data_IF_517546259820
#
_entry.id   IF_517546259820
#
_cell.length_a   1.000
_cell.length_b   1.000
_cell.length_c   1.000
_cell.angle_alpha   90.00
_cell.angle_beta   90.00
_cell.angle_gamma   90.00
#
_symmetry.space_group_name_H-M   'P 1'
#
loop_
_entity.id
_entity.type
_entity.pdbx_description
1 polymer ?
#
# COMPACT_ATOMS: atom_id res chain seq x y z
N UNK A 1 75.71 -28.77 11.40
CA UNK A 1 74.30 -28.52 9.74
C UNK A 1 73.57 -28.66 10.47
N UNK A 2 72.71 -27.68 10.78
CA UNK A 2 71.14 -27.85 11.79
C UNK A 2 70.35 -26.84 10.36
N UNK A 3 69.14 -27.98 9.93
CA UNK A 3 67.98 -27.03 9.15
C UNK A 3 67.13 -27.22 9.80
N UNK A 4 66.85 -25.94 10.11
CA UNK A 4 65.51 -24.93 10.56
C UNK A 4 64.13 -25.11 9.50
N UNK A 5 63.49 -26.20 9.96
CA UNK A 5 62.24 -26.07 9.18
C UNK A 5 61.25 -24.92 9.63
N UNK A 6 60.61 -24.13 9.32
CA UNK A 6 59.75 -23.03 9.43
C UNK A 6 58.24 -23.28 8.95
N UNK A 7 57.73 -23.66 10.08
CA UNK A 7 56.77 -23.81 10.10
C UNK A 7 55.40 -22.63 9.55
N UNK A 8 54.39 -22.46 8.45
CA UNK A 8 53.70 -21.39 8.56
C UNK A 8 52.48 -22.01 8.88
N UNK A 9 52.10 -21.12 10.01
CA UNK A 9 50.74 -20.96 10.53
C UNK A 9 49.80 -19.78 9.69
N UNK A 10 49.05 -20.62 9.14
CA UNK A 10 47.60 -19.58 8.04
C UNK A 10 46.92 -19.22 9.28
N UNK A 11 46.77 -18.40 10.01
CA UNK A 11 45.78 -17.67 10.65
C UNK A 11 44.56 -17.32 9.89
N UNK A 12 43.69 -17.83 9.70
CA UNK A 12 42.19 -18.06 9.27
C UNK A 12 41.40 -16.84 10.12
N UNK A 13 41.40 -15.46 9.77
CA UNK A 13 40.35 -14.06 10.60
C UNK A 13 39.60 -14.77 10.15
N UNK A 14 38.25 -15.17 10.97
CA UNK A 14 36.95 -15.21 10.72
C UNK A 14 36.47 -13.56 10.93
N UNK A 15 36.58 -12.45 10.23
CA UNK A 15 35.51 -11.52 10.51
C UNK A 15 33.76 -12.04 10.95
N UNK A 16 33.36 -12.08 12.44
CA UNK A 16 32.36 -12.00 12.62
C UNK A 16 31.77 -10.73 12.76
N UNK A 17 30.58 -10.39 11.51
CA UNK A 17 30.14 -9.06 11.39
C UNK A 17 28.95 -9.43 12.30
N UNK A 18 29.11 -8.58 13.18
CA UNK A 18 27.82 -8.44 13.81
C UNK A 18 27.40 -7.06 13.25
N UNK A 19 25.87 -7.56 12.90
CA UNK A 19 25.07 -6.51 12.65
C UNK A 19 24.75 -5.99 14.21
N UNK A 20 24.86 -4.64 14.63
CA UNK A 20 25.02 -4.16 15.71
C UNK A 20 22.75 -4.05 15.14
N UNK A 21 21.99 -4.22 15.45
CA UNK A 21 20.62 -3.50 15.12
C UNK A 21 20.34 -2.59 16.19
N UNK A 22 20.78 -1.16 15.40
CA UNK A 22 20.67 0.01 15.72
C UNK A 22 19.19 0.40 16.23
N UNK A 23 18.99 0.20 17.32
CA UNK A 23 17.74 0.46 18.20
C UNK A 23 17.13 1.61 17.83
N UNK A 24 16.71 2.19 16.68
CA UNK A 24 16.44 3.47 16.69
C UNK A 24 15.71 4.18 17.96
N UNK A 25 16.75 5.29 18.69
CA UNK A 25 16.21 5.99 19.77
C UNK A 25 15.30 6.82 18.99
N UNK A 26 14.31 6.91 19.66
CA UNK A 26 12.81 8.22 19.40
C UNK A 26 13.49 9.34 18.83
N UNK A 27 13.99 9.43 17.71
CA UNK A 27 14.13 10.83 17.55
C UNK A 27 12.73 11.51 16.88
N UNK A 28 12.79 12.47 17.98
CA UNK A 28 11.68 13.70 17.97
C UNK A 28 12.52 14.35 16.81
N UNK A 29 11.43 13.88 15.59
CA UNK A 29 11.69 14.52 14.42
C UNK A 29 10.60 15.84 14.62
N UNK A 30 11.46 16.81 15.21
CA UNK A 30 10.61 18.29 14.91
C UNK A 30 10.09 18.12 13.96
N UNK A 31 8.86 18.89 14.32
CA UNK A 31 7.55 19.26 13.66
C UNK A 31 8.20 20.22 12.55
N UNK A 32 8.79 19.80 11.29
CA UNK A 32 8.55 20.43 10.27
C UNK A 32 7.89 20.66 9.67
N UNK A 33 6.31 21.21 10.16
CA UNK A 33 5.11 21.02 9.34
C UNK A 33 5.60 22.02 8.50
N UNK A 34 5.36 21.54 7.23
CA UNK A 34 4.98 22.66 5.98
C UNK A 34 3.59 23.69 6.06
N UNK A 35 4.55 25.07 6.50
CA UNK A 35 3.51 26.20 6.77
C UNK A 35 3.10 26.67 5.95
N UNK A 36 1.76 27.34 5.88
CA UNK A 36 0.78 27.00 4.32
C UNK A 36 2.13 29.06 3.95
N UNK A 37 2.84 29.58 4.92
CA UNK A 37 3.89 30.45 4.30
C UNK A 37 5.40 29.89 3.17
N UNK A 38 4.74 28.66 3.25
CA UNK A 38 5.94 28.20 1.49
C UNK A 38 5.32 27.04 0.91
N UNK A 39 4.40 27.31 0.68
CA UNK A 39 3.71 26.65 -0.52
C UNK A 39 2.24 27.32 -1.24
N UNK A 40 1.74 27.24 -2.59
CA UNK A 40 0.93 28.21 -2.97
C UNK A 40 -0.08 27.01 -2.98
N UNK A 41 -1.35 26.58 -2.27
CA UNK A 41 -2.20 25.96 -2.58
C UNK A 41 -3.27 26.54 -3.53
N UNK A 42 -4.04 25.59 -4.65
CA UNK A 42 -4.68 26.14 -5.44
C UNK A 42 -5.79 25.07 -5.63
N UNK A 43 -7.17 25.40 -5.82
CA UNK A 43 -7.87 24.27 -5.39
C UNK A 43 -8.05 24.24 -7.02
N UNK A 44 -7.88 22.94 -7.88
CA UNK A 44 -8.48 22.86 -9.09
C UNK A 44 -9.36 22.19 -9.55
N UNK A 45 -10.43 21.60 -8.70
CA UNK A 45 -11.70 21.56 -9.35
C UNK A 45 -12.65 20.93 -7.97
N UNK A 46 -13.95 21.63 -8.27
CA UNK A 46 -14.62 20.94 -6.89
C UNK A 46 -16.08 20.38 -7.76
N UNK A 47 -16.85 20.01 -6.89
CA UNK A 47 -17.59 18.78 -6.93
C UNK A 47 -17.68 17.03 -7.11
N UNK A 48 -16.69 16.69 -6.76
CA UNK A 48 -16.28 15.54 -6.50
C UNK A 48 -16.83 14.65 -4.95
N UNK A 49 -17.22 13.88 -5.09
CA UNK A 49 -17.87 12.86 -4.21
C UNK A 49 -17.14 12.09 -3.50
N UNK A 50 -16.41 12.49 -2.53
CA UNK A 50 -15.88 11.36 -1.48
C UNK A 50 -14.67 10.82 -2.66
N UNK A 51 -14.03 11.68 -3.00
CA UNK A 51 -12.78 11.12 -3.86
C UNK A 51 -12.18 10.61 -2.89
N UNK A 52 -11.62 9.39 -3.36
CA UNK A 52 -10.47 8.46 -3.11
C UNK A 52 -9.61 8.26 -3.79
N UNK A 53 -9.43 7.72 -4.77
CA UNK A 53 -8.07 7.62 -5.43
C UNK A 53 -7.63 8.11 -7.08
N UNK A 54 -6.58 8.73 -6.96
CA UNK A 54 -6.33 9.24 -8.35
C UNK A 54 -4.91 9.43 -8.74
N UNK A 55 -4.92 9.28 -10.71
CA UNK A 55 -4.03 9.20 -11.43
C UNK A 55 -3.71 10.20 -12.66
N UNK A 56 -2.51 10.81 -12.75
CA UNK A 56 -2.23 11.29 -13.92
C UNK A 56 -2.12 10.92 -15.13
N UNK A 57 -3.14 10.97 -15.87
CA UNK A 57 -2.85 10.79 -17.19
C UNK A 57 -1.21 11.42 -17.78
N UNK A 58 -0.94 10.49 -18.94
CA UNK A 58 0.28 11.65 -19.56
C UNK A 58 0.19 12.57 -20.48
N UNK A 59 -1.29 12.87 -20.75
CA UNK A 59 -1.65 14.33 -21.39
C UNK A 59 -2.15 15.50 -20.08
N UNK A 60 -1.44 15.00 -18.76
CA UNK A 60 -1.66 15.71 -17.85
C UNK A 60 -2.94 15.87 -16.97
N UNK A 61 -4.40 15.31 -17.77
CA UNK A 61 -5.43 15.10 -17.08
C UNK A 61 -5.57 14.16 -15.95
N UNK A 62 -6.44 13.85 -14.89
CA UNK A 62 -6.56 13.05 -13.92
C UNK A 62 -7.79 12.39 -13.99
N UNK A 63 -7.69 10.83 -13.53
CA UNK A 63 -8.29 10.05 -12.80
C UNK A 63 -8.54 10.03 -11.83
N UNK A 64 -10.04 10.19 -11.38
CA UNK A 64 -10.14 10.24 -9.71
C UNK A 64 -11.28 8.95 -9.54
N UNK A 65 -11.09 8.38 -8.67
CA UNK A 65 -12.18 7.91 -8.39
C UNK A 65 -13.36 8.53 -7.20
N UNK A 66 -14.37 8.16 -7.35
CA UNK A 66 -15.33 8.68 -6.18
C UNK A 66 -16.13 6.96 -5.81
N UNK A 67 -16.27 7.48 -4.06
CA UNK A 67 -16.34 5.93 -3.43
C UNK A 67 -17.16 5.19 -3.26
N UNK A 68 -18.60 6.01 -3.45
CA UNK A 68 -19.62 5.39 -3.82
C UNK A 68 -19.96 4.59 -5.44
N UNK A 69 -18.77 4.45 -6.06
CA UNK A 69 -18.90 3.76 -7.34
C UNK A 69 -18.86 4.91 -8.28
N UNK A 70 -18.05 5.22 -8.75
CA UNK A 70 -17.53 5.55 -10.22
C UNK A 70 -16.35 6.49 -10.63
N UNK A 71 -16.04 7.03 -11.57
CA UNK A 71 -14.67 7.26 -11.81
C UNK A 71 -14.80 9.08 -12.77
N UNK A 72 -14.06 9.72 -12.29
CA UNK A 72 -14.06 10.84 -12.99
C UNK A 72 -13.02 11.42 -13.82
N UNK A 73 -13.16 11.61 -15.35
CA UNK A 73 -12.14 12.41 -15.71
C UNK A 73 -11.96 13.96 -15.62
N UNK A 74 -11.00 14.25 -15.11
CA UNK A 74 -10.76 16.21 -15.09
C UNK A 74 -9.93 16.64 -15.97
N UNK A 75 -9.86 17.31 -16.47
CA UNK A 75 -9.21 18.32 -17.62
C UNK A 75 -7.70 18.64 -16.44
N UNK A 76 -6.19 18.80 -17.17
CA UNK A 76 -5.15 19.50 -16.87
C UNK A 76 -5.92 21.42 -15.91
N UNK A 77 -7.07 21.65 -17.16
CA UNK A 77 -7.30 23.05 -16.20
C UNK A 77 -8.49 23.29 -15.23
N UNK A 78 -8.62 21.68 -14.76
CA UNK A 78 -9.77 21.63 -13.73
C UNK A 78 -11.06 21.30 -14.21
N UNK A 79 -11.62 20.82 -14.88
CA UNK A 79 -13.10 20.38 -15.63
C UNK A 79 -13.25 19.24 -15.60
N UNK A 80 -14.45 19.16 -15.27
CA UNK A 80 -14.92 17.12 -14.33
C UNK A 80 -15.73 17.37 -16.48
N UNK A 81 -15.23 15.85 -16.60
CA UNK A 81 -16.34 15.30 -17.65
C UNK A 81 -17.14 14.79 -17.50
N UNK A 82 -17.79 14.53 -16.11
CA UNK A 82 -18.76 13.51 -15.64
C UNK A 82 -18.24 12.48 -15.66
N UNK A 83 -19.17 11.21 -15.14
CA UNK A 83 -18.77 9.70 -14.43
C UNK A 83 -18.58 8.86 -16.01
N UNK A 84 -17.41 8.27 -15.96
CA UNK A 84 -17.13 7.34 -16.79
C UNK A 84 -18.03 6.20 -17.13
N UNK A 85 -18.84 5.88 -18.02
CA UNK A 85 -19.54 4.98 -18.37
C UNK A 85 -18.86 3.61 -18.43
N UNK A 86 -19.78 2.43 -17.95
CA UNK A 86 -18.86 1.27 -18.32
C UNK A 86 -18.35 0.55 -16.74
N UNK A 87 -18.48 1.98 -15.65
CA UNK A 87 -17.25 1.48 -14.14
C UNK A 87 -18.17 0.42 -14.10
N UNK A 88 -17.88 -0.73 -12.96
CA UNK A 88 -18.56 -1.42 -12.29
C UNK A 88 -19.37 -1.18 -11.24
N UNK A 89 -20.07 -2.01 -10.89
CA UNK A 89 -20.98 -2.04 -9.88
C UNK A 89 -20.08 -2.37 -8.43
N UNK A 90 -20.39 -1.47 -7.39
CA UNK A 90 -19.44 -1.54 -6.35
C UNK A 90 -19.96 -1.84 -4.38
N UNK A 91 -19.89 -2.60 -3.56
CA UNK A 91 -20.52 -2.24 -2.55
C UNK A 91 -19.88 -1.31 -1.16
N UNK A 92 -20.34 -0.11 -1.65
CA UNK A 92 -20.46 0.99 -0.99
C UNK A 92 -20.45 1.32 0.81
N UNK A 93 -20.45 0.22 1.21
CA UNK A 93 -20.55 -0.53 2.67
C UNK A 93 -19.31 0.16 3.32
N UNK A 94 -19.53 1.32 4.57
CA UNK A 94 -18.61 1.93 5.11
C UNK A 94 -17.21 2.85 4.51
N UNK A 95 -16.28 1.85 5.03
CA UNK A 95 -14.91 2.27 3.81
C UNK A 95 -14.68 1.41 2.43
N UNK A 96 -15.71 0.57 2.17
CA UNK A 96 -16.00 0.08 0.49
C UNK A 96 -16.38 0.98 -0.30
N UNK A 97 -16.17 0.65 -1.03
CA UNK A 97 -16.71 1.38 -2.67
C UNK A 97 -16.06 1.34 -3.80
N UNK A 98 -15.69 2.28 -4.77
CA UNK A 98 -14.31 2.46 -5.71
C UNK A 98 -13.04 2.98 -4.97
N UNK A 99 -11.88 2.03 -4.95
CA UNK A 99 -11.17 2.59 -4.18
C UNK A 99 -9.85 3.58 -5.05
N UNK A 100 -8.76 2.58 -5.06
CA UNK A 100 -7.46 3.18 -5.80
C UNK A 100 -7.63 3.04 -7.18
N UNK A 101 -6.72 3.94 -8.27
CA UNK A 101 -6.46 3.76 -9.74
C UNK A 101 -5.74 3.53 -9.69
N UNK A 102 -4.63 3.21 -10.80
CA UNK A 102 -3.47 3.49 -11.17
C UNK A 102 -3.39 3.33 -12.78
N UNK A 103 -2.61 3.32 -13.73
CA UNK A 103 -2.49 3.28 -15.39
C UNK A 103 -1.41 2.70 -15.56
N UNK A 104 -1.39 1.87 -16.79
CA UNK A 104 -0.77 0.32 -16.98
C UNK A 104 0.75 1.30 -17.38
N UNK A 105 1.94 0.50 -17.18
CA UNK A 105 3.26 1.22 -17.42
C UNK A 105 3.35 1.33 -18.64
N UNK A 106 2.55 0.68 -20.14
CA UNK A 106 2.04 1.23 -21.08
C UNK A 106 1.48 1.72 -21.42
N UNK A 107 0.76 2.83 -20.61
CA UNK A 107 -0.42 3.44 -20.95
C UNK A 107 -1.14 4.14 -22.18
N UNK A 108 0.56 4.72 -22.80
CA UNK A 108 0.51 5.33 -24.01
C UNK A 108 0.29 4.98 -24.73
N UNK A 109 0.50 3.17 -24.92
CA UNK A 109 0.50 2.07 -26.52
C UNK A 109 -0.52 1.60 -26.14
N UNK A 110 -1.46 1.29 -25.22
CA UNK A 110 -2.88 0.63 -24.70
C UNK A 110 -3.68 1.19 -23.94
N UNK A 111 -3.78 2.06 -23.31
CA UNK A 111 -4.62 2.95 -22.38
C UNK A 111 -5.22 2.22 -21.72
N UNK A 112 -4.66 1.65 -20.79
CA UNK A 112 -5.30 0.54 -19.73
C UNK A 112 -5.18 0.90 -18.78
N UNK A 113 -6.00 1.03 -18.06
CA UNK A 113 -6.17 1.62 -16.57
C UNK A 113 -6.37 0.03 -15.40
N UNK A 114 -6.10 -0.05 -14.34
CA UNK A 114 -6.44 -0.34 -13.33
C UNK A 114 -6.85 -0.29 -12.17
N UNK A 115 -7.80 -0.46 -11.43
CA UNK A 115 -8.66 0.02 -10.70
C UNK A 115 -9.07 -1.47 -9.38
N UNK A 116 -9.03 -0.90 -8.03
CA UNK A 116 -9.59 -1.85 -6.96
C UNK A 116 -10.26 -0.98 -6.12
N UNK A 117 -11.79 -1.89 -5.93
CA UNK A 117 -12.88 -1.71 -5.34
C UNK A 117 -13.02 -3.37 -4.47
N UNK A 118 -14.19 -2.40 -3.44
CA UNK A 118 -15.24 -3.82 -3.19
C UNK A 118 -16.15 -4.47 -3.99
N UNK A 119 -16.01 -5.68 -4.58
CA UNK A 119 -16.93 -6.19 -5.02
C UNK A 119 -17.68 -7.00 -4.00
N UNK A 120 -18.76 -7.03 -4.55
CA UNK A 120 -19.71 -8.36 -3.90
C UNK A 120 -19.34 -9.81 -4.46
N UNK A 121 -19.24 -10.33 -3.24
CA UNK A 121 -18.97 -11.61 -3.41
C UNK A 121 -19.96 -12.67 -2.14
N UNK A 122 -19.84 -14.06 -1.79
CA UNK A 122 -20.41 -15.33 -1.28
C UNK A 122 -19.63 -16.01 -0.71
N UNK A 123 -19.64 -16.25 0.25
CA UNK A 123 -18.93 -16.99 1.23
C UNK A 123 -20.29 -18.14 1.85
N UNK A 124 -20.31 -19.41 1.51
CA UNK A 124 -21.08 -20.34 2.31
C UNK A 124 -22.68 -19.99 2.06
N UNK A 125 -22.89 -19.54 0.90
CA UNK A 125 -24.06 -18.65 0.76
C UNK A 125 -24.57 -17.66 1.54
N UNK A 126 -23.61 -17.36 1.79
CA UNK A 126 -24.10 -15.49 2.95
C UNK A 126 -23.27 -14.63 2.40
N UNK A 127 -24.07 -13.11 1.83
CA UNK A 127 -23.55 -12.40 1.04
C UNK A 127 -21.94 -11.14 1.31
N UNK A 128 -21.14 -10.80 1.23
CA UNK A 128 -20.47 -10.28 2.00
C UNK A 128 -19.78 -9.82 0.79
N UNK A 129 -18.32 -9.10 1.11
CA UNK A 129 -17.49 -8.13 0.15
C UNK A 129 -16.25 -8.32 0.50
N UNK A 130 -15.26 -8.29 -0.83
CA UNK A 130 -14.17 -8.62 -1.05
C UNK A 130 -13.09 -7.55 -1.64
N UNK A 131 -11.25 -6.84 -1.55
CA UNK A 131 -10.55 -6.04 -2.58
C UNK A 131 -11.02 -7.46 -3.76
N UNK A 132 -11.37 -6.32 -4.93
CA UNK A 132 -10.59 -6.53 -6.21
C UNK A 132 -10.56 -5.75 -6.96
N UNK A 133 -9.41 -6.70 -8.15
CA UNK A 133 -8.76 -5.48 -9.15
C UNK A 133 -9.22 -6.03 -10.58
N UNK A 134 -9.79 -4.72 -11.34
CA UNK A 134 -9.83 -5.13 -12.30
C UNK A 134 -8.99 -3.82 -13.15
N UNK A 135 -9.00 -4.79 -14.66
CA UNK A 135 -8.00 -3.59 -15.88
C UNK A 135 -9.26 -3.59 -16.66
N UNK A 136 -9.03 -2.22 -17.30
CA UNK A 136 -9.86 -1.62 -18.69
C UNK A 136 -9.54 -0.81 -19.26
N UNK A 137 -9.84 -1.18 -20.92
CA UNK A 137 -9.01 0.54 -21.80
C UNK A 137 -10.16 1.32 -21.51
N UNK A 138 -9.42 2.26 -21.41
CA UNK A 138 -9.92 3.90 -20.99
C UNK A 138 -10.17 4.29 -22.72
N UNK A 139 -11.49 4.91 -22.88
CA UNK A 139 -12.04 5.52 -23.84
C UNK A 139 -12.30 7.18 -23.67
N UNK A 140 -13.17 8.04 -24.00
CA UNK A 140 -13.26 9.03 -24.52
C UNK A 140 -14.58 9.17 -23.44
N UNK A 141 -15.23 8.31 -23.54
CA UNK A 141 -16.68 7.77 -22.58
C UNK A 141 -16.87 6.75 -21.80
N UNK A 142 -15.86 6.01 -21.56
CA UNK A 142 -16.32 5.04 -20.65
C UNK A 142 -15.02 3.98 -20.38
N UNK A 143 -15.57 3.05 -20.10
CA UNK A 143 -14.21 1.85 -20.04
C UNK A 143 -15.12 0.75 -21.51
N UNK A 144 -13.76 0.14 -21.68
CA UNK A 144 -14.40 -1.29 -22.47
C UNK A 144 -13.53 -2.33 -21.88
N UNK A 145 -13.55 -3.45 -22.00
CA UNK A 145 -12.88 -5.02 -21.98
C UNK A 145 -12.63 -4.92 -20.26
N UNK A 146 -13.77 -4.34 -19.77
CA UNK A 146 -13.27 -4.70 -18.15
C UNK A 146 -13.21 -5.46 -17.38
N UNK A 147 -12.24 -6.61 -17.01
CA UNK A 147 -11.60 -7.69 -16.95
C UNK A 147 -11.11 -7.80 -15.66
N UNK A 148 -11.91 -8.68 -14.05
CA UNK A 148 -11.09 -9.14 -13.35
C UNK A 148 -9.95 -9.36 -13.03
N UNK A 149 -8.80 -8.93 -12.82
CA UNK A 149 -7.77 -9.80 -12.42
C UNK A 149 -7.10 -10.20 -11.28
N UNK A 150 -8.09 -9.99 -9.98
CA UNK A 150 -7.75 -10.40 -9.17
C UNK A 150 -9.03 -10.14 -8.48
N UNK A 151 -9.15 -11.18 -7.35
CA UNK A 151 -10.13 -11.09 -6.04
C UNK A 151 -9.90 -11.87 -4.80
N UNK A 152 -9.57 -11.21 -3.92
CA UNK A 152 -9.32 -11.48 -2.68
C UNK A 152 -10.13 -12.46 -1.85
N UNK A 153 -9.81 -13.17 -1.35
CA UNK A 153 -10.65 -14.52 -0.66
C UNK A 153 -10.97 -13.78 1.12
N UNK A 154 -10.46 -12.54 1.31
CA UNK A 154 -11.30 -12.39 2.06
C UNK A 154 -12.92 -11.49 2.34
N UNK A 155 -13.43 -12.49 2.02
CA UNK A 155 -14.63 -12.33 1.79
C UNK A 155 -15.57 -12.22 3.04
N UNK A 156 -16.28 -11.15 3.29
CA UNK A 156 -16.80 -10.94 4.52
C UNK A 156 -18.10 -9.65 4.82
N UNK A 157 -18.63 -9.98 5.30
CA UNK A 157 -19.97 -8.78 5.67
C UNK A 157 -19.76 -8.03 6.83
N UNK A 158 -18.68 -7.40 6.21
CA UNK A 158 -18.78 -6.05 6.88
C UNK A 158 -17.54 -5.04 5.91
N UNK A 159 -18.07 -3.67 6.41
CA UNK A 159 -17.12 -2.67 5.21
C UNK A 159 -16.06 -1.91 5.71
N UNK A 160 -15.32 -2.82 6.01
CA UNK A 160 -13.89 -2.30 7.03
C UNK A 160 -12.78 -2.96 6.76
N UNK A 161 -11.70 -2.03 6.55
CA UNK A 161 -10.27 -2.48 6.35
C UNK A 161 -9.97 -3.05 4.95
N UNK A 162 -10.22 -2.77 4.43
CA UNK A 162 -10.09 -3.42 2.45
C UNK A 162 -8.67 -3.17 1.93
N UNK A 163 -7.84 -2.55 2.50
CA UNK A 163 -6.77 -1.73 1.89
C UNK A 163 -7.10 -1.46 0.11
N UNK A 164 -6.21 -2.17 -0.56
CA UNK A 164 -7.22 -1.92 -1.91
C UNK A 164 -6.35 -0.52 -2.07
N UNK A 165 -4.85 -0.57 -2.33
CA UNK A 165 -4.16 0.89 -2.91
C UNK A 165 -3.18 -0.19 -3.77
N UNK A 166 -2.81 0.30 -5.31
CA UNK A 166 -2.07 -0.20 -6.44
C UNK A 166 -1.00 0.28 -6.81
N UNK A 167 0.51 -0.33 -6.85
CA UNK A 167 1.61 -0.06 -7.40
C UNK A 167 2.02 -0.34 -8.65
N UNK A 168 2.41 -0.32 -9.49
CA UNK A 168 3.26 -1.41 -10.36
C UNK A 168 4.94 -0.78 -9.90
N UNK A 169 5.69 -2.04 -9.98
CA UNK A 169 6.97 -1.89 -9.88
C UNK A 169 7.61 -1.93 -11.49
N UNK A 170 9.22 -1.45 -11.65
CA UNK A 170 9.76 -1.53 -12.87
C UNK A 170 9.90 -3.09 -13.49
N UNK A 171 9.48 -4.08 -13.43
CA UNK A 171 9.38 -5.03 -13.66
C UNK A 171 8.08 -5.40 -14.34
N UNK A 172 6.88 -4.20 -14.16
CA UNK A 172 5.66 -4.06 -14.46
C UNK A 172 4.54 -4.45 -13.30
N UNK A 173 4.95 -5.27 -12.81
CA UNK A 173 4.19 -6.53 -11.30
C UNK A 173 2.89 -4.88 -10.64
N UNK A 174 2.30 -6.03 -10.42
CA UNK A 174 1.13 -4.92 -9.93
C UNK A 174 1.35 -5.24 -8.19
N UNK A 175 1.37 -4.20 -6.98
CA UNK A 175 1.08 -4.62 -6.23
C UNK A 175 -0.18 -4.38 -5.75
N UNK A 176 -0.93 -5.13 -4.39
CA UNK A 176 -2.06 -4.78 -4.55
C UNK A 176 -2.11 -4.69 -2.78
N UNK A 177 -2.53 -3.78 -2.24
CA UNK A 177 -2.65 -4.19 -0.73
C UNK A 177 -4.17 -4.82 -0.06
N UNK A 178 -4.48 -5.53 1.03
CA UNK A 178 -5.26 -5.79 1.44
C UNK A 178 -5.20 -5.63 3.26
N UNK A 179 -6.44 -5.41 3.69
CA UNK A 179 -6.83 -5.45 5.36
C UNK A 179 -7.18 -6.64 5.65
N UNK A 180 -6.96 -6.52 7.17
CA UNK A 180 -7.48 -7.81 8.38
C UNK A 180 -9.01 -7.72 8.22
N UNK A 181 -9.58 -6.96 7.40
CA UNK A 181 -11.01 -7.12 7.77
C UNK A 181 -11.90 -7.04 8.98
N UNK A 182 -11.25 -5.90 10.10
CA UNK A 182 -11.41 -5.71 11.04
C UNK A 182 -11.40 -6.57 11.99
N UNK A 183 -12.30 -7.35 12.09
CA UNK A 183 -12.55 -8.35 12.85
C UNK A 183 -12.00 -9.78 13.20
N UNK A 184 -10.73 -9.84 11.66
CA UNK A 184 -10.11 -10.78 11.11
C UNK A 184 -8.57 -10.83 11.82
N UNK A 185 -8.58 -10.01 12.72
CA UNK A 185 -7.06 -10.20 12.49
C UNK A 185 -5.79 -10.77 12.89
N UNK A 186 -6.04 -11.91 13.54
CA UNK A 186 -5.79 -13.33 13.66
C UNK A 186 -4.67 -13.71 12.38
N UNK A 187 -6.14 -13.69 11.11
CA UNK A 187 -6.05 -14.17 9.54
C UNK A 187 -4.54 -13.38 9.23
N UNK A 188 -4.04 -12.06 9.28
CA UNK A 188 -3.26 -11.41 9.29
C UNK A 188 -1.97 -12.46 9.31
N UNK A 189 -1.65 -13.28 10.29
CA UNK A 189 -0.71 -14.42 10.52
C UNK A 189 -0.49 -15.86 9.37
N UNK A 190 -1.41 -15.53 8.79
CA UNK A 190 -1.97 -16.64 8.17
C UNK A 190 -1.79 -16.48 6.62
N UNK A 191 -0.71 -17.53 5.90
CA UNK A 191 -0.31 -17.18 4.44
C UNK A 191 -0.97 -17.65 3.31
N UNK A 192 -1.81 -18.69 3.64
CA UNK A 192 -2.79 -18.84 2.85
C UNK A 192 -4.06 -18.40 2.71
N UNK A 193 -3.89 -17.28 3.05
CA UNK A 193 -5.34 -16.10 2.78
C UNK A 193 -4.63 -14.96 2.33
N UNK A 194 -5.93 -13.90 2.04
CA UNK A 194 -5.91 -12.34 1.53
C UNK A 194 -6.17 -11.83 2.99
N UNK A 195 -6.29 -11.98 4.16
CA UNK A 195 -6.16 -10.81 5.29
C UNK A 195 -5.22 -9.97 5.68
N UNK A 196 -5.15 -8.84 5.65
CA UNK A 196 -4.01 -8.06 6.01
C UNK A 196 -2.07 -8.44 5.16
N UNK A 197 -2.78 -8.84 4.02
CA UNK A 197 -1.36 -9.26 3.04
C UNK A 197 -1.01 -8.14 2.16
N UNK A 198 -0.19 -8.08 1.85
CA UNK A 198 0.23 -7.03 0.05
C UNK A 198 0.79 -8.41 -1.07
N UNK A 199 -0.59 -8.28 -2.05
CA UNK A 199 -0.19 -9.39 -2.79
C UNK A 199 0.90 -8.60 -4.21
N UNK A 200 1.42 -9.53 -4.91
CA UNK A 200 1.92 -9.72 -6.58
C UNK A 200 1.56 -10.23 -7.26
N UNK A 201 0.85 -9.33 -8.39
CA UNK A 201 0.56 -10.07 -9.84
C UNK A 201 1.06 -9.23 -10.81
N UNK A 202 1.19 -10.35 -12.24
CA UNK A 202 1.46 -9.91 -13.57
C UNK A 202 0.31 -9.09 -13.93
N UNK A 203 0.34 -8.23 -15.11
CA UNK A 203 -0.69 -7.51 -15.36
C UNK A 203 -2.01 -7.83 -15.77
N UNK A 204 -1.42 -9.29 -16.33
CA UNK A 204 -2.59 -10.09 -16.59
C UNK A 204 -3.21 -11.03 -15.55
N UNK A 205 -3.26 -10.85 -14.19
CA UNK A 205 -3.35 -11.58 -13.38
C UNK A 205 -3.00 -12.64 -13.31
N UNK A 206 -1.80 -13.12 -13.77
CA UNK A 206 -1.09 -14.29 -13.22
C UNK A 206 -0.34 -13.80 -12.38
N UNK A 207 0.09 -15.32 -11.12
CA UNK A 207 1.19 -15.22 -10.42
C UNK A 207 3.09 -15.03 -10.44
N UNK A 208 3.48 -14.43 -10.24
CA UNK A 208 4.96 -14.44 -11.10
C UNK A 208 5.59 -15.78 -9.93
N UNK A 209 6.47 -16.50 -10.98
CA UNK A 209 7.24 -17.40 -10.48
C UNK A 209 7.68 -17.65 -9.08
N UNK A 210 7.88 -16.28 -9.03
CA UNK A 210 9.23 -15.78 -7.89
C UNK A 210 8.75 -14.81 -6.62
N UNK A 211 6.93 -15.42 -6.34
CA UNK A 211 6.98 -15.05 -5.37
C UNK A 211 7.04 -15.94 -4.25
N UNK A 212 6.89 -15.56 -2.90
CA UNK A 212 7.48 -16.31 -1.52
C UNK A 212 6.39 -17.36 -1.19
N UNK A 213 5.21 -17.49 -1.22
CA UNK A 213 4.39 -18.50 -1.06
C UNK A 213 3.82 -19.08 -2.30
N UNK A 214 4.54 -18.96 -3.32
CA UNK A 214 4.11 -19.95 -4.91
C UNK A 214 3.30 -21.05 -4.30
N UNK A 215 3.58 -22.20 -3.59
CA UNK A 215 2.97 -23.33 -3.48
C UNK A 215 1.89 -23.39 -2.18
N UNK A 216 1.37 -21.81 -1.87
CA UNK A 216 0.48 -21.91 -0.78
C UNK A 216 -0.56 -21.98 -1.79
N UNK A 217 -2.31 -21.80 -0.92
CA UNK A 217 -3.17 -21.12 -0.96
C UNK A 217 -3.79 -20.03 -1.95
N UNK A 218 -2.68 -18.82 -1.24
CA UNK A 218 -2.98 -17.74 -1.86
C UNK A 218 -1.37 -17.39 -2.07
N UNK A 219 -0.88 -17.61 -3.55
CA UNK A 219 0.10 -18.07 -4.35
C UNK A 219 0.51 -16.38 -4.73
N UNK A 220 -0.68 -15.26 -4.55
CA UNK A 220 -0.38 -14.20 -5.09
C UNK A 220 0.21 -13.46 -3.51
N UNK A 221 0.17 -13.56 -2.40
CA UNK A 221 0.68 -12.81 -1.14
C UNK A 221 2.42 -12.92 -1.32
N UNK A 222 2.34 -11.48 -1.22
CA UNK A 222 3.75 -10.98 -0.99
C UNK A 222 4.66 -10.78 0.60
N UNK A 223 3.93 -9.84 1.11
CA UNK A 223 4.06 -10.13 2.59
C UNK A 223 2.73 -9.96 3.27
N UNK A 224 3.01 -10.21 4.62
CA UNK A 224 1.98 -10.54 5.50
C UNK A 224 2.05 -9.76 6.68
N UNK A 225 1.26 -9.58 7.99
CA UNK A 225 0.83 -9.53 9.17
C UNK A 225 0.55 -7.62 9.06
N UNK A 226 0.13 -7.26 8.08
CA UNK A 226 -0.40 -6.27 7.71
C UNK A 226 -1.83 -5.74 8.97
N UNK A 227 -2.23 -5.04 9.20
CA UNK A 227 -3.52 -4.27 9.82
C UNK A 227 -4.53 -3.76 8.51
N UNK A 228 -3.99 -2.90 8.18
CA UNK A 228 -4.95 -1.95 7.30
C UNK A 228 -4.27 -0.94 6.09
N UNK A 229 -3.84 -1.69 5.28
CA UNK A 229 -2.54 -0.56 4.48
C UNK A 229 -2.99 0.36 3.35
N UNK A 230 -2.99 1.80 3.32
CA UNK A 230 -3.80 2.56 2.49
C UNK A 230 -3.09 3.52 2.18
N UNK A 231 -1.41 2.56 1.83
CA UNK A 231 -0.59 3.36 1.13
C UNK A 231 0.57 2.79 0.74
N UNK A 232 0.28 2.30 -0.64
CA UNK A 232 1.97 1.95 -1.61
C UNK A 232 2.81 2.63 -2.51
N UNK A 233 3.93 2.46 -2.74
CA UNK A 233 4.63 3.59 -3.61
C UNK A 233 6.13 2.55 -3.84
N UNK A 234 6.47 2.58 -5.11
CA UNK A 234 7.63 2.63 -5.20
C UNK A 234 9.08 3.31 -5.16
N UNK A 235 9.86 3.25 -4.32
CA UNK A 235 11.43 3.96 -4.60
C UNK A 235 11.76 4.70 -5.31
N UNK A 236 11.86 5.85 -6.20
CA UNK A 236 11.91 5.93 -7.27
C UNK A 236 13.76 5.62 -7.62
N UNK A 237 14.00 5.69 -6.74
CA UNK A 237 16.00 5.25 -7.40
C UNK A 237 16.01 3.72 -6.81
N UNK A 238 15.54 3.19 -6.12
CA UNK A 238 16.03 1.70 -5.64
C UNK A 238 15.18 0.84 -6.15
N UNK A 239 14.03 1.13 -6.35
CA UNK A 239 12.91 0.03 -7.06
C UNK A 239 12.08 -0.88 -5.24
N UNK A 240 12.19 -0.16 -4.31
CA UNK A 240 11.73 -0.92 -3.28
C UNK A 240 10.19 -0.69 -2.37
N UNK A 241 9.51 -1.52 -2.73
CA UNK A 241 8.52 -1.11 -2.43
C UNK A 241 8.18 -0.97 -1.06
N UNK A 242 7.20 0.76 -0.83
CA UNK A 242 7.12 1.18 0.44
C UNK A 242 5.41 1.11 0.81
N UNK A 243 5.12 1.05 1.94
CA UNK A 243 3.21 0.85 2.38
C UNK A 243 3.58 1.65 3.47
N UNK A 244 2.43 2.14 3.70
CA UNK A 244 1.68 2.81 4.64
C UNK A 244 0.68 1.83 5.60
N UNK A 245 0.24 1.96 6.68
CA UNK A 245 -1.17 1.29 7.14
C UNK A 245 -1.35 2.05 8.52
N UNK A 246 -2.52 2.01 8.88
CA UNK A 246 -3.58 2.37 10.31
C UNK A 246 -2.95 1.13 11.12
N UNK A 247 -2.44 1.74 11.92
CA UNK A 247 -2.41 1.41 13.47
C UNK A 247 -4.20 0.87 13.75
N UNK A 248 -4.18 0.44 15.01
CA UNK A 248 -5.54 0.40 15.86
C UNK A 248 -5.68 2.05 16.70
N UNK A 249 -5.39 1.91 17.96
CA UNK A 249 -5.36 3.75 18.81
C UNK A 249 -3.82 3.77 18.68
N UNK A 250 -3.14 4.43 17.76
CA UNK A 250 -2.15 4.35 17.68
C UNK A 250 -1.36 3.54 17.32
N UNK A 251 0.03 3.80 16.69
CA UNK A 251 0.75 2.72 15.57
C UNK A 251 0.96 2.67 14.72
N UNK A 252 0.11 3.97 13.68
CA UNK A 252 0.49 4.06 12.54
C UNK A 252 1.58 3.69 11.87
N UNK A 253 1.72 3.30 10.76
CA UNK A 253 3.27 3.00 10.39
C UNK A 253 3.39 2.92 8.82
N UNK A 254 5.19 3.53 8.59
CA UNK A 254 5.24 3.09 7.15
C UNK A 254 6.53 1.67 7.16
N UNK A 255 5.95 1.38 6.37
CA UNK A 255 7.25 -0.22 6.11
C UNK A 255 8.16 0.05 4.69
N UNK A 256 9.04 -0.21 4.63
CA UNK A 256 9.61 -0.97 3.75
C UNK A 256 9.50 -2.67 3.32
N UNK A 257 8.51 -2.82 2.55
CA UNK A 257 8.33 -4.14 2.09
C UNK A 257 9.34 -4.85 1.31
N UNK A 258 9.20 -6.13 2.13
CA UNK A 258 10.11 -7.28 1.53
C UNK A 258 9.42 -8.65 1.24
N UNK A 259 9.75 -9.41 0.33
CA UNK A 259 9.10 -10.63 -0.11
C UNK A 259 9.39 -11.86 1.12
N UNK A 260 8.29 -11.98 1.13
CA UNK A 260 7.96 -13.63 2.10
C UNK A 260 7.89 -12.79 3.95
N UNK A 261 8.19 -11.28 3.96
CA UNK A 261 8.40 -11.03 5.35
C UNK A 261 6.74 -10.48 6.23
N UNK A 262 6.98 -10.87 7.57
CA UNK A 262 5.89 -10.88 8.47
C UNK A 262 6.04 -9.21 9.21
N UNK A 263 5.15 -8.79 8.98
CA UNK A 263 5.02 -7.63 9.66
C UNK A 263 4.43 -6.73 10.96
N UNK A 264 3.89 -8.17 11.44
CA UNK A 264 3.53 -8.71 12.82
C UNK A 264 2.71 -8.41 13.24
N UNK A 265 1.26 -7.75 12.78
CA UNK A 265 0.50 -7.47 13.10
C UNK A 265 -0.34 -9.02 13.27
N UNK A 266 -1.06 -9.03 14.60
CA UNK A 266 -1.77 -7.94 15.46
C UNK A 266 -0.63 -8.85 16.42
N UNK A 267 0.32 -9.94 16.76
CA UNK A 267 1.17 -10.20 17.73
C UNK A 267 1.82 -9.78 18.06
N UNK A 268 2.90 -8.24 17.15
CA UNK A 268 3.33 -7.16 17.92
C UNK A 268 2.63 -5.61 17.41
N UNK A 269 2.22 -4.74 18.29
CA UNK A 269 1.66 -3.43 17.31
C UNK A 269 2.32 -2.10 18.35
N UNK A 270 2.40 -1.22 18.35
CA UNK A 270 2.46 0.18 18.67
C UNK A 270 1.12 0.35 19.31
N UNK A 271 0.36 0.26 19.02
CA UNK A 271 -1.70 0.73 19.60
C UNK A 271 -1.70 0.28 20.10
N UNK A 272 -2.99 0.16 20.92
CA UNK A 272 -4.22 -0.14 21.47
C UNK A 272 -5.56 -0.57 21.21
N UNK A 273 -6.02 -0.96 21.26
CA UNK A 273 -7.55 -1.94 20.84
C UNK A 273 -8.15 -0.36 21.06
N UNK A 274 -9.30 0.25 20.67
CA UNK A 274 -10.36 0.83 20.57
C UNK A 274 -11.14 1.35 21.86
N UNK A 275 -11.31 0.04 22.40
CA UNK A 275 -11.86 -0.07 23.93
C UNK A 275 -10.87 0.35 24.90
N UNK A 276 -9.63 0.45 24.57
CA UNK A 276 -8.61 0.13 25.47
C UNK A 276 -7.94 -0.95 25.95
N UNK A 277 -8.09 -1.78 25.25
CA UNK A 277 -7.59 -3.09 26.08
C UNK A 277 -6.51 -3.49 24.59
N UNK A 278 -5.31 -4.27 25.73
CA UNK A 278 -3.84 -4.56 25.12
C UNK A 278 -4.72 -5.27 24.28
N UNK A 279 -4.11 -5.33 23.03
CA UNK A 279 -3.52 -5.93 21.85
C UNK A 279 -2.97 -7.40 21.93
N UNK A 280 -1.52 -6.70 22.13
CA UNK A 280 -0.13 -7.05 22.52
C UNK A 280 0.71 -6.61 23.31
N UNK A 281 0.96 -7.35 24.22
CA UNK A 281 2.33 -6.93 25.15
C UNK A 281 3.58 -5.98 24.63
N UNK A 282 3.71 -6.35 23.19
CA UNK A 282 4.79 -6.71 22.54
C UNK A 282 4.57 -5.95 21.16
N UNK A 283 5.83 -4.87 21.01
CA UNK A 283 5.99 -4.06 19.92
C UNK A 283 7.27 -4.55 18.47
N UNK A 284 7.99 -5.48 19.23
CA UNK A 284 8.71 -6.16 18.60
C UNK A 284 8.70 -7.88 19.02
N UNK A 285 9.33 -8.32 17.90
CA UNK A 285 10.08 -10.08 18.08
C UNK A 285 10.43 -10.28 16.94
N UNK A 286 11.56 -11.27 17.20
CA UNK A 286 12.13 -12.00 16.43
C UNK A 286 11.92 -12.58 15.10
N UNK A 287 12.16 -12.26 14.14
CA UNK A 287 11.65 -12.72 12.20
C UNK A 287 9.87 -12.07 12.10
N UNK A 288 10.23 -10.93 12.89
CA UNK A 288 8.82 -9.69 12.25
C UNK A 288 9.59 -8.70 12.36
N UNK A 289 9.53 -7.87 11.00
CA UNK A 289 10.00 -6.53 10.54
C UNK A 289 9.29 -5.34 11.50
N UNK A 290 9.97 -4.57 11.60
CA UNK A 290 10.03 -3.54 12.44
C UNK A 290 9.58 -2.05 11.53
N UNK A 291 8.55 -1.66 12.14
CA UNK A 291 8.25 -0.15 10.39
C UNK A 291 9.44 0.89 10.68
N UNK A 292 9.83 1.49 9.34
CA UNK A 292 10.70 3.08 9.30
C UNK A 292 10.44 4.16 10.25
N UNK A 293 8.84 4.48 10.37
CA UNK A 293 8.14 5.32 11.25
C UNK A 293 7.13 4.26 11.85
N UNK A 294 6.70 4.95 12.79
CA UNK A 294 5.22 4.99 13.55
C UNK A 294 4.88 5.92 14.11
N UNK A 295 3.75 6.15 14.13
CA UNK A 295 3.06 7.39 14.97
C UNK A 295 1.95 6.87 16.42
N UNK A 296 2.16 7.34 17.40
CA UNK A 296 1.60 7.66 18.94
C UNK A 296 1.56 8.90 19.18
N UNK A 297 0.36 9.06 19.14
CA UNK A 297 -1.17 8.60 18.79
C UNK A 297 -1.26 8.52 17.33
N UNK A 298 -1.75 8.11 16.70
CA UNK A 298 -2.56 7.87 15.13
C UNK A 298 -2.85 9.44 14.28
N UNK A 299 -1.91 9.22 13.67
CA UNK A 299 -2.72 10.64 12.40
C UNK A 299 -3.38 10.00 11.67
N UNK A 300 -4.03 8.70 11.37
CA UNK A 300 -5.22 8.68 10.25
C UNK A 300 -3.72 8.76 9.01
N UNK A 301 -3.11 8.03 8.59
CA UNK A 301 -2.38 8.50 7.41
C UNK A 301 -3.25 7.84 6.03
N UNK A 302 -2.99 8.84 4.60
CA UNK A 302 -3.67 8.45 3.66
C UNK A 302 -3.21 9.22 2.45
N UNK A 303 -2.60 7.69 1.96
CA UNK A 303 -1.34 7.97 0.54
C UNK A 303 -0.68 8.08 1.10
N UNK A 304 0.68 7.52 -0.15
CA UNK A 304 1.97 7.89 0.11
C UNK A 304 2.76 8.11 -0.85
N UNK A 305 3.37 8.79 -0.93
CA UNK A 305 4.57 8.82 -2.44
C UNK A 305 5.69 9.56 -1.51
N UNK A 306 6.90 8.98 -2.93
CA UNK A 306 7.71 9.71 -2.93
C UNK A 306 7.62 10.91 -3.97
N UNK A 307 8.37 12.23 -3.17
CA UNK A 307 8.65 13.49 -4.13
C UNK A 307 9.73 13.28 -5.55
N UNK A 308 9.28 13.33 -6.42
CA UNK A 308 10.41 13.35 -7.51
C UNK A 308 9.93 14.98 -8.37
N UNK A 309 9.16 15.97 -8.05
CA UNK A 309 9.25 16.84 -8.78
C UNK A 309 10.56 17.83 -8.62
N UNK A 310 10.32 19.11 -9.70
CA UNK A 310 11.21 20.17 -9.59
C UNK A 310 11.22 20.99 -8.75
N UNK A 311 9.82 21.32 -8.54
CA UNK A 311 9.38 22.73 -7.96
C UNK A 311 9.87 22.73 -6.27
N UNK A 312 10.10 21.60 -5.54
CA UNK A 312 10.39 21.92 -4.34
C UNK A 312 11.90 20.81 -4.66
N UNK A 313 12.63 21.25 -4.68
CA UNK A 313 14.39 20.21 -4.81
C UNK A 313 14.99 19.96 -3.87
N UNK A 314 14.74 20.31 -3.12
CA UNK A 314 15.00 20.19 -1.46
C UNK A 314 13.96 18.85 -0.59
N UNK A 315 12.55 18.56 -1.65
CA UNK A 315 12.05 17.53 -1.19
C UNK A 315 12.35 16.16 -1.83
N UNK A 316 13.76 15.87 -2.78
CA UNK A 316 13.46 15.30 -4.01
C UNK A 316 14.08 13.85 -2.90
N UNK A 317 13.42 12.88 -3.25
CA UNK A 317 13.49 11.71 -2.57
C UNK A 317 13.09 11.63 -1.60
N UNK A 318 11.84 12.55 -0.48
CA UNK A 318 11.29 12.82 0.30
C UNK A 318 9.91 11.77 0.30
N UNK A 319 9.55 11.37 1.47
CA UNK A 319 7.80 10.67 1.27
C UNK A 319 6.95 11.79 2.00
N UNK A 320 6.01 11.88 1.37
CA UNK A 320 5.37 12.89 1.47
C UNK A 320 3.59 11.77 2.13
N UNK A 321 3.20 12.13 3.03
CA UNK A 321 2.31 11.21 3.20
C UNK A 321 0.77 12.59 3.95
N UNK A 322 -0.50 11.98 3.70
CA UNK A 322 -1.61 12.61 4.12
C UNK A 322 -2.30 12.03 5.49
N UNK A 323 -2.65 12.82 6.47
CA UNK A 323 -2.96 12.89 7.61
C UNK A 323 -4.65 13.33 7.68
N UNK A 324 -5.60 11.92 7.79
CA UNK A 324 -7.05 12.50 7.53
C UNK A 324 -7.74 12.92 9.10
N UNK A 325 -7.18 12.80 10.17
CA UNK A 325 -7.24 13.17 11.38
C UNK A 325 -6.78 14.85 11.34
N UNK A 326 -5.40 15.34 10.85
CA UNK A 326 -5.14 16.12 10.94
C UNK A 326 -5.23 17.28 10.12
N UNK A 327 -5.76 16.45 9.01
CA UNK A 327 -6.16 17.69 7.89
C UNK A 327 -5.21 18.02 7.36
N UNK A 328 -3.86 17.60 7.08
CA UNK A 328 -2.29 18.01 6.70
C UNK A 328 -1.22 16.94 5.54
N UNK A 329 -0.46 17.96 5.37
CA UNK A 329 1.02 16.90 4.47
C UNK A 329 1.91 16.56 5.53
N UNK A 330 2.52 15.21 5.23
CA UNK A 330 3.60 15.50 6.20
C UNK A 330 4.67 15.06 5.36
N UNK A 331 5.83 14.98 5.62
CA UNK A 331 6.91 15.30 5.03
C UNK A 331 7.72 14.62 5.78
#
# INVERSE_FOLDING_TARGET
MIKTTRLLIAGAVALALTQTALAHENHDHGDHGITDSDINVTTLAEGLVNPWGMVFLPNGDLLVTERAGGIQRLSKEGKLSGRLANVPDVVAQNQGGMLDITIDPDFNDNNTIYFCYSKASEVEGKPGSSSSVAKATLTDSGLDNVEVIFSADSIVDNGFHFGCRLAFDAEKQLYITMGDRYKYMQEAQNTNNHFGTIARINRDGSVPSDNPFIDGDAPEVFSYGHRNVQGVTIHPNTGAVWAMEHGPKGGDEINQIKAGANYGWPVITYGIDYSGDIISDKTHMEGMEQPWVYWDPSIAPSGLTFYTGEMFKEWEGDVLVGSLKFTHLRR
#
